data_IF_666574987844
#
_entry.id   IF_666574987844
#
_cell.length_a   1.000
_cell.length_b   1.000
_cell.length_c   1.000
_cell.angle_alpha   90.00
_cell.angle_beta   90.00
_cell.angle_gamma   90.00
#
_symmetry.space_group_name_H-M   'P 1'
#
loop_
_entity.id
_entity.type
_entity.pdbx_description
1 polymer ?
#
# COMPACT_ATOMS: atom_id res chain seq x y z
N UNK A 1 -7.09 -16.61 34.77
CA UNK A 1 -7.51 -15.20 34.18
C UNK A 1 -7.26 -15.43 33.14
N UNK A 2 -7.97 -15.55 31.87
CA UNK A 2 -8.22 -15.31 30.53
C UNK A 2 -7.32 -14.28 29.99
N UNK A 3 -6.73 -14.51 29.48
CA UNK A 3 -5.90 -13.58 28.20
C UNK A 3 -6.77 -13.19 27.33
N UNK A 4 -8.03 -12.81 27.59
CA UNK A 4 -9.20 -11.87 26.78
C UNK A 4 -8.26 -10.60 25.81
N UNK A 5 -7.81 -11.38 24.66
CA UNK A 5 -7.88 -10.78 23.39
C UNK A 5 -8.40 -9.45 23.46
N UNK A 6 -7.86 -8.24 23.93
CA UNK A 6 -8.51 -7.01 23.95
C UNK A 6 -8.65 -6.74 22.18
N UNK A 7 -9.40 -6.67 21.61
CA UNK A 7 -9.31 -5.97 19.72
C UNK A 7 -9.57 -4.89 20.18
N UNK A 8 -7.80 -3.86 19.90
CA UNK A 8 -8.59 -2.28 19.82
C UNK A 8 -8.80 -1.88 18.60
N UNK A 9 -9.82 -1.70 17.73
CA UNK A 9 -10.45 -1.28 16.39
C UNK A 9 -9.80 -0.30 16.05
N UNK A 10 -9.38 0.89 16.68
CA UNK A 10 -9.03 2.07 16.23
C UNK A 10 -7.20 2.01 16.23
N UNK A 11 -7.04 0.94 16.91
CA UNK A 11 -5.79 0.61 16.45
C UNK A 11 -5.46 0.69 15.27
N UNK A 12 -6.08 -0.64 14.94
CA UNK A 12 -6.08 -1.26 13.65
C UNK A 12 -6.55 -0.95 12.61
N UNK A 13 -7.49 0.24 12.65
CA UNK A 13 -8.00 0.89 11.76
C UNK A 13 -6.78 2.37 11.62
N UNK A 14 -6.07 2.80 12.41
CA UNK A 14 -4.68 3.48 12.05
C UNK A 14 -3.93 2.41 11.46
N UNK A 15 -3.65 1.32 11.53
CA UNK A 15 -2.89 0.31 11.13
C UNK A 15 -3.23 0.28 9.50
N UNK A 16 -4.81 -0.07 9.06
CA UNK A 16 -4.85 -0.28 7.99
C UNK A 16 -4.70 1.19 7.05
N UNK A 17 -4.96 2.35 7.82
CA UNK A 17 -4.72 3.69 6.66
C UNK A 17 -2.67 3.94 6.62
N UNK A 18 -2.33 3.07 8.21
CA UNK A 18 -1.06 3.35 7.64
C UNK A 18 -0.25 2.25 6.30
N UNK A 19 -1.18 1.38 6.01
CA UNK A 19 -0.93 0.15 4.87
C UNK A 19 -1.09 1.25 3.58
N UNK A 20 -2.51 1.67 3.61
CA UNK A 20 -2.33 2.56 2.27
C UNK A 20 -1.37 3.69 2.09
N UNK A 21 -1.52 4.46 3.06
CA UNK A 21 -0.18 5.66 3.23
C UNK A 21 1.22 4.86 2.56
N UNK A 22 1.66 3.95 3.21
CA UNK A 22 2.78 3.37 2.71
C UNK A 22 3.10 2.76 1.49
N UNK A 23 1.41 2.34 0.77
CA UNK A 23 1.48 2.46 -0.15
C UNK A 23 1.43 3.16 -1.08
N UNK A 24 0.81 4.20 -0.88
CA UNK A 24 1.15 5.35 -1.63
C UNK A 24 2.31 6.26 -2.08
N UNK A 25 3.43 6.14 -1.00
CA UNK A 25 4.49 6.19 -0.76
C UNK A 25 5.31 5.81 -1.78
N UNK A 26 5.45 4.73 -1.40
CA UNK A 26 5.76 3.63 -2.34
C UNK A 26 5.51 3.80 -4.53
N UNK A 27 4.32 3.88 -4.66
CA UNK A 27 4.11 4.17 -5.39
C UNK A 27 4.70 5.63 -6.00
N UNK A 28 4.42 6.89 -5.25
CA UNK A 28 4.58 8.22 -5.57
C UNK A 28 6.80 8.41 -5.68
N UNK A 29 7.04 7.48 -5.06
CA UNK A 29 8.71 7.19 -5.06
C UNK A 29 9.42 6.84 -5.97
N UNK A 30 8.61 5.54 -6.43
CA UNK A 30 9.01 4.95 -7.72
C UNK A 30 8.56 6.42 -8.87
N UNK A 31 7.73 6.62 -9.19
CA UNK A 31 7.37 7.30 -10.06
C UNK A 31 8.42 8.51 -10.12
N UNK A 32 8.78 9.11 -9.25
CA UNK A 32 9.74 10.22 -8.81
C UNK A 32 11.13 9.59 -9.12
N UNK A 33 11.93 8.38 -8.86
CA UNK A 33 12.51 8.06 -9.45
C UNK A 33 13.21 7.67 -10.53
N UNK A 34 12.30 7.09 -11.16
CA UNK A 34 12.06 6.93 -12.89
C UNK A 34 12.60 7.89 -13.70
N UNK A 35 11.55 9.02 -13.47
CA UNK A 35 11.65 10.70 -14.14
C UNK A 35 13.21 10.76 -13.95
N UNK A 36 13.63 10.59 -12.83
CA UNK A 36 15.18 11.20 -12.47
C UNK A 36 16.70 10.50 -13.01
N UNK A 37 16.29 8.97 -13.34
CA UNK A 37 16.97 7.73 -13.85
C UNK A 37 17.02 8.32 -15.34
N UNK A 38 16.08 8.03 -15.83
CA UNK A 38 15.82 8.26 -17.18
C UNK A 38 16.00 9.48 -17.92
N UNK A 39 16.12 11.08 -16.98
CA UNK A 39 16.73 12.34 -17.20
C UNK A 39 18.29 11.81 -17.29
N UNK A 40 18.70 11.22 -16.20
CA UNK A 40 20.25 11.35 -15.79
C UNK A 40 20.81 10.42 -17.16
N UNK A 41 19.99 9.55 -17.66
CA UNK A 41 20.51 8.68 -18.81
C UNK A 41 20.04 9.67 -20.39
N UNK A 42 19.46 9.87 -20.77
CA UNK A 42 19.00 10.61 -21.73
C UNK A 42 19.97 11.98 -21.56
N UNK A 43 20.20 12.83 -20.66
CA UNK A 43 21.01 13.72 -20.54
C UNK A 43 22.80 13.03 -21.02
N UNK A 44 23.24 12.05 -20.52
CA UNK A 44 24.02 11.94 -20.65
C UNK A 44 24.99 11.07 -22.24
N UNK A 45 23.37 10.56 -22.58
CA UNK A 45 23.19 9.80 -24.15
C UNK A 45 23.04 11.32 -24.95
N UNK A 46 22.72 12.65 -24.73
CA UNK A 46 22.70 13.37 -25.34
C UNK A 46 24.09 14.42 -25.46
N UNK A 47 24.81 14.05 -24.54
CA UNK A 47 26.10 14.94 -24.70
C UNK A 47 26.81 14.93 -25.96
N UNK A 48 26.56 13.58 -26.62
CA UNK A 48 27.66 12.94 -27.88
C UNK A 48 27.12 13.80 -28.94
N UNK A 49 25.85 14.82 -29.14
CA UNK A 49 25.43 15.15 -30.61
C UNK A 49 25.52 16.42 -30.05
N UNK A 50 25.24 17.10 -31.53
CA UNK A 50 25.05 18.42 -31.60
C UNK A 50 23.18 19.46 -31.30
N UNK A 51 22.48 18.58 -31.71
CA UNK A 51 20.99 18.78 -31.65
C UNK A 51 20.33 18.19 -30.07
N UNK A 52 21.12 17.90 -29.65
CA UNK A 52 20.42 17.84 -27.95
C UNK A 52 19.63 16.53 -27.90
N UNK A 53 19.81 15.49 -28.75
CA UNK A 53 19.68 14.21 -29.02
C UNK A 53 20.51 13.38 -28.59
N UNK A 54 19.71 12.50 -27.59
CA UNK A 54 20.19 10.80 -27.37
C UNK A 54 20.97 10.37 -28.29
N UNK A 55 22.22 10.08 -28.48
CA UNK A 55 23.19 9.57 -29.45
C UNK A 55 22.38 7.96 -30.06
N UNK A 56 22.41 7.80 -31.28
CA UNK A 56 22.29 6.13 -31.72
C UNK A 56 22.35 5.06 -31.16
N UNK A 57 23.53 5.05 -30.12
CA UNK A 57 24.27 3.80 -29.76
C UNK A 57 24.25 4.05 -28.02
N UNK A 58 23.61 5.27 -27.55
CA UNK A 58 23.41 4.85 -26.22
C UNK A 58 21.65 4.17 -26.16
N UNK A 59 21.21 4.35 -27.36
CA UNK A 59 19.49 4.03 -27.02
C UNK A 59 18.90 2.48 -27.10
N UNK A 60 19.90 1.81 -27.28
CA UNK A 60 19.58 0.60 -26.52
C UNK A 60 20.11 0.22 -25.17
N UNK A 61 20.77 0.89 -24.23
CA UNK A 61 20.91 1.11 -23.07
C UNK A 61 19.61 1.71 -22.33
N UNK A 62 18.99 2.99 -22.89
CA UNK A 62 17.80 3.49 -22.36
C UNK A 62 16.81 2.79 -22.89
N UNK A 63 16.58 1.62 -23.71
CA UNK A 63 15.31 0.55 -23.89
C UNK A 63 15.90 -0.54 -22.57
N UNK A 64 16.65 -0.69 -22.35
CA UNK A 64 17.68 -1.82 -21.27
C UNK A 64 16.86 -1.35 -19.94
N UNK A 65 17.37 0.11 -19.39
CA UNK A 65 16.59 0.95 -18.71
C UNK A 65 15.24 0.67 -18.26
N UNK A 66 14.79 0.95 -19.59
CA UNK A 66 12.89 0.98 -19.19
C UNK A 66 12.35 -0.05 -19.04
N UNK A 67 13.02 -1.09 -19.27
CA UNK A 67 12.69 -2.39 -19.20
C UNK A 67 12.88 -3.09 -17.53
N UNK A 68 14.10 -2.63 -17.39
CA UNK A 68 13.87 -2.81 -15.94
C UNK A 68 13.08 -1.81 -14.43
N UNK A 69 13.04 -0.48 -15.23
CA UNK A 69 11.91 0.61 -14.74
C UNK A 69 10.63 -0.48 -14.66
N UNK A 70 10.31 -0.75 -15.73
CA UNK A 70 9.12 -1.46 -15.88
C UNK A 70 8.31 -2.29 -15.08
N UNK A 71 9.76 -3.27 -14.79
CA UNK A 71 9.16 -4.34 -13.87
C UNK A 71 9.40 -4.35 -12.67
N UNK A 72 10.42 -2.75 -12.16
CA UNK A 72 10.32 -2.29 -10.98
C UNK A 72 8.49 -2.03 -10.85
N UNK A 73 8.37 -1.29 -11.76
CA UNK A 73 6.99 -0.68 -11.49
C UNK A 73 6.01 -1.73 -11.42
N UNK A 74 6.02 -2.89 -11.79
CA UNK A 74 5.03 -3.76 -12.06
C UNK A 74 5.30 -4.82 -10.04
N UNK A 75 6.18 -4.74 -9.62
CA UNK A 75 6.97 -4.96 -8.65
C UNK A 75 6.29 -4.09 -7.69
N UNK A 76 6.20 -3.19 -7.56
CA UNK A 76 5.53 -2.10 -6.60
C UNK A 76 4.08 -2.53 -6.33
N UNK A 77 3.62 -2.44 -7.53
CA UNK A 77 2.47 -2.52 -7.90
C UNK A 77 1.31 -3.48 -7.18
N UNK A 78 2.29 -4.70 -7.50
CA UNK A 78 2.11 -6.07 -6.58
C UNK A 78 2.15 -5.83 -5.42
N UNK A 79 3.24 -4.83 -4.80
CA UNK A 79 3.46 -5.06 -3.45
C UNK A 79 2.42 -4.18 -2.82
N UNK A 80 1.98 -2.80 -3.33
CA UNK A 80 1.35 -1.85 -2.97
C UNK A 80 -0.29 -2.24 -3.17
N UNK A 81 -0.53 -3.29 -4.07
CA UNK A 81 -2.18 -4.08 -4.04
C UNK A 81 -2.20 -4.44 -3.12
N UNK A 82 -1.31 -5.43 -2.26
CA UNK A 82 -0.75 -6.90 -1.18
C UNK A 82 -1.32 -5.48 0.46
N UNK A 83 -0.56 -4.28 0.15
CA UNK A 83 -0.99 -3.32 0.78
C UNK A 83 -2.43 -3.29 1.51
N UNK A 84 -2.72 -2.84 0.73
CA UNK A 84 -4.31 -1.92 0.26
C UNK A 84 -5.15 -3.08 0.63
N UNK A 85 -4.91 -4.66 0.20
CA UNK A 85 -5.56 -5.49 0.36
C UNK A 85 -6.37 -5.76 1.85
N UNK A 86 -4.87 -6.35 2.46
CA UNK A 86 -4.66 -6.26 4.29
C UNK A 86 -5.07 -5.13 4.53
N UNK A 87 -5.30 -3.80 4.27
CA UNK A 87 -5.56 -2.96 5.04
C UNK A 87 -7.41 -3.14 4.78
N UNK A 88 -8.10 -3.41 3.71
CA UNK A 88 -9.41 -3.55 3.85
C UNK A 88 -9.77 -4.85 4.58
N UNK A 89 -8.89 -5.88 4.64
CA UNK A 89 -9.33 -6.98 5.70
C UNK A 89 -9.10 -6.47 6.88
N UNK A 90 -8.10 -5.55 7.70
CA UNK A 90 -8.19 -5.14 9.04
C UNK A 90 -9.76 -4.11 9.06
N UNK A 91 -10.38 -3.01 8.17
CA UNK A 91 -11.51 -2.60 8.22
C UNK A 91 -12.75 -3.85 8.45
N UNK A 92 -12.60 -4.68 7.31
CA UNK A 92 -13.84 -5.75 7.39
C UNK A 92 -14.06 -6.40 8.61
N UNK A 93 -12.79 -7.02 9.02
CA UNK A 93 -12.39 -7.21 10.98
C UNK A 93 -12.87 -6.58 12.03
N UNK A 94 -12.76 -5.14 11.85
CA UNK A 94 -13.34 -4.01 12.63
C UNK A 94 -14.67 -4.20 12.72
N UNK A 95 -15.28 -4.16 11.19
CA UNK A 95 -16.38 -3.83 11.09
C UNK A 95 -17.64 -5.57 11.29
N UNK A 96 -16.75 -6.33 11.32
CA UNK A 96 -16.88 -7.81 12.02
C UNK A 96 -17.37 -7.98 13.55
N UNK A 97 -16.25 -7.22 14.32
CA UNK A 97 -15.91 -7.17 15.85
C UNK A 97 -17.71 -6.28 16.33
N UNK A 98 -17.56 -4.77 15.62
CA UNK A 98 -18.63 -3.79 16.09
C UNK A 98 -20.08 -4.76 15.76
N UNK A 99 -20.20 -5.40 14.87
CA UNK A 99 -21.78 -5.95 14.41
C UNK A 99 -21.82 -6.61 15.65
N UNK A 100 -20.86 -8.15 16.05
CA UNK A 100 -20.62 -8.91 17.12
C UNK A 100 -21.06 -8.48 18.42
N UNK A 101 -20.33 -6.88 18.75
CA UNK A 101 -20.68 -6.25 19.88
C UNK A 101 -22.08 -6.04 20.27
N UNK A 102 -22.63 -5.21 19.21
CA UNK A 102 -23.58 -4.69 19.18
C UNK A 102 -24.66 -5.75 18.96
N UNK A 103 -24.99 -6.76 18.79
CA UNK A 103 -25.48 -8.39 18.80
C UNK A 103 -25.47 -8.86 20.33
N UNK A 104 -24.29 -8.48 21.02
CA UNK A 104 -24.43 -8.81 22.47
C UNK A 104 -24.73 -7.67 23.19
N UNK A 105 -25.01 -6.65 23.19
CA UNK A 105 -25.21 -6.08 23.52
C UNK A 105 -27.00 -5.86 23.39
N UNK A 106 -27.77 -6.41 22.09
CA UNK A 106 -28.72 -6.66 22.39
C UNK A 106 -29.52 -8.43 22.72
N UNK A 107 -27.83 -9.26 22.86
CA UNK A 107 -29.10 -10.55 23.57
C UNK A 107 -28.93 -9.99 24.89
N UNK A 108 -27.95 -9.41 25.57
CA UNK A 108 -28.06 -9.11 27.36
C UNK A 108 -29.25 -7.94 27.41
N UNK A 109 -29.80 -7.10 26.94
CA UNK A 109 -31.14 -6.41 26.75
C UNK A 109 -32.24 -7.37 26.83
N UNK A 110 -32.05 -8.28 25.76
CA UNK A 110 -33.38 -9.74 25.49
C UNK A 110 -33.38 -10.36 27.14
N UNK A 111 -32.33 -10.45 27.80
CA UNK A 111 -31.76 -11.30 28.84
C UNK A 111 -31.46 -12.93 28.05
N UNK A 112 -31.30 -12.86 26.78
CA UNK A 112 -30.47 -14.01 26.25
C UNK A 112 -28.90 -14.62 26.57
N UNK A 113 -28.15 -13.42 27.29
CA UNK A 113 -27.21 -13.29 27.90
C UNK A 113 -27.06 -13.32 29.02
N UNK A 114 -25.96 -13.73 29.80
CA UNK A 114 -26.02 -14.03 31.37
C UNK A 114 -25.10 -13.01 31.49
N UNK A 115 -24.39 -12.27 30.80
CA UNK A 115 -23.26 -11.57 31.00
C UNK A 115 -23.34 -10.19 30.19
N UNK A 116 -23.30 -8.96 31.03
CA UNK A 116 -23.07 -7.44 30.21
C UNK A 116 -22.00 -7.30 29.18
N UNK A 117 -21.99 -7.18 27.79
CA UNK A 117 -20.80 -6.20 27.30
C UNK A 117 -20.54 -5.26 27.70
N UNK A 118 -19.59 -5.10 26.70
CA UNK A 118 -18.23 -3.60 27.40
C UNK A 118 -18.88 -2.59 26.53
N UNK A 119 -19.82 -2.88 25.34
CA UNK A 119 -20.48 -1.64 24.75
C UNK A 119 -19.92 -0.50 24.07
#
# INVERSE_FOLDING_TARGET
MTDLLQVDPEALLSFAQQLDGRADDLEAGLAAQRMKVESVVARSGSLYTRDGRVAPVFKPMGSALAGVLDHAEENVGAVTATLRHDAELLREFVAQHEAAEQRAVHGWESGELQVKPRG
#
